data_IF_537900602797
#
_entry.id   IF_537900602797
#
_cell.length_a   1.000
_cell.length_b   1.000
_cell.length_c   1.000
_cell.angle_alpha   90.00
_cell.angle_beta   90.00
_cell.angle_gamma   90.00
#
_symmetry.space_group_name_H-M   'P 1'
#
loop_
_entity.id
_entity.type
_entity.pdbx_description
1 polymer ?
#
# COMPACT_ATOMS: atom_id res chain seq x y z
N UNK A 1 4.14 -13.30 10.81
CA UNK A 1 4.00 -12.98 8.68
C UNK A 1 3.09 -11.72 8.16
N UNK A 2 3.53 -10.63 8.13
CA UNK A 2 3.13 -9.67 8.00
C UNK A 2 2.48 -9.72 6.47
N UNK A 3 1.64 -10.06 5.33
CA UNK A 3 1.21 -10.21 4.46
C UNK A 3 1.70 -9.11 3.45
N UNK A 4 2.11 -9.23 2.33
CA UNK A 4 2.47 -8.27 1.07
C UNK A 4 1.81 -7.09 1.65
N UNK A 5 0.49 -7.16 1.55
CA UNK A 5 -0.72 -6.29 1.88
C UNK A 5 -0.24 -5.32 3.17
N UNK A 6 0.00 -5.95 4.13
CA UNK A 6 0.35 -4.81 5.43
C UNK A 6 1.86 -4.20 5.24
N UNK A 7 2.49 -4.54 4.20
CA UNK A 7 3.72 -3.99 3.82
C UNK A 7 3.70 -2.48 2.54
N UNK A 8 2.63 -2.62 2.13
CA UNK A 8 2.24 -1.87 1.30
C UNK A 8 1.57 -0.63 1.45
N UNK A 9 0.38 -0.94 2.74
CA UNK A 9 0.21 -0.18 3.56
C UNK A 9 0.84 0.63 4.32
N UNK A 10 2.12 -0.09 5.10
CA UNK A 10 2.73 0.92 5.82
C UNK A 10 3.97 1.58 4.62
N UNK A 11 4.35 1.01 3.58
CA UNK A 11 4.75 1.90 2.88
C UNK A 11 3.99 3.06 2.42
N UNK A 12 2.63 3.34 1.81
CA UNK A 12 1.97 3.95 1.46
C UNK A 12 1.84 5.10 2.39
N UNK A 13 1.28 4.73 3.48
CA UNK A 13 0.93 5.07 5.03
C UNK A 13 1.88 6.30 5.24
N UNK A 14 3.46 5.29 5.12
CA UNK A 14 4.54 6.61 5.81
C UNK A 14 4.75 7.57 4.59
N UNK A 15 4.46 7.12 3.01
CA UNK A 15 4.25 8.19 1.60
C UNK A 15 4.15 9.44 2.50
N UNK A 16 2.43 9.08 2.60
CA UNK A 16 1.46 10.03 2.48
C UNK A 16 2.04 11.09 3.79
N UNK A 17 2.11 10.26 4.88
CA UNK A 17 2.55 10.99 6.27
C UNK A 17 3.79 12.06 5.61
N UNK A 18 5.26 11.37 4.83
CA UNK A 18 5.92 12.54 5.05
C UNK A 18 5.70 12.93 3.96
N UNK A 19 4.73 12.91 3.28
CA UNK A 19 4.57 14.44 1.61
C UNK A 19 3.70 14.93 2.48
N UNK A 20 2.82 14.91 3.50
CA UNK A 20 2.08 15.62 4.79
C UNK A 20 3.28 16.49 5.35
N UNK A 21 4.46 16.58 5.61
CA UNK A 21 5.48 16.73 6.22
C UNK A 21 5.68 16.53 7.67
N UNK A 22 5.25 15.32 8.21
CA UNK A 22 5.38 14.45 9.17
C UNK A 22 4.54 15.60 10.61
N UNK A 23 3.23 15.64 10.45
CA UNK A 23 2.14 15.93 11.35
C UNK A 23 2.10 14.58 12.24
N UNK A 24 2.24 15.15 13.64
CA UNK A 24 2.60 14.94 14.90
C UNK A 24 1.23 14.15 15.24
N UNK A 25 0.63 12.53 15.87
CA UNK A 25 -0.81 12.42 16.25
C UNK A 25 -1.48 12.13 15.20
N UNK A 26 -1.17 12.67 14.07
CA UNK A 26 -2.05 12.15 12.91
C UNK A 26 -1.69 10.92 11.65
N UNK A 27 -0.86 10.65 12.56
CA UNK A 27 -0.48 8.67 11.67
C UNK A 27 -1.39 8.07 11.20
N UNK A 28 -2.44 7.91 12.15
CA UNK A 28 -3.45 6.99 12.11
C UNK A 28 -4.47 7.06 10.81
N UNK A 29 -4.58 8.59 10.87
CA UNK A 29 -5.39 8.93 9.54
C UNK A 29 -4.45 8.52 8.19
N UNK A 30 -3.17 8.59 8.13
CA UNK A 30 -2.75 8.21 7.35
C UNK A 30 -2.60 6.47 7.00
N UNK A 31 -2.84 5.80 7.97
CA UNK A 31 -2.54 4.67 8.12
C UNK A 31 -3.91 4.18 7.81
N UNK A 32 -5.09 4.77 8.16
CA UNK A 32 -6.39 4.55 7.66
C UNK A 32 -6.92 4.74 6.32
N UNK A 33 -6.40 6.18 5.58
CA UNK A 33 -6.63 6.39 3.89
C UNK A 33 -5.36 5.61 3.50
N UNK A 34 -4.56 5.08 3.91
CA UNK A 34 -3.63 3.93 2.82
C UNK A 34 -4.12 2.42 2.78
N UNK A 35 -4.65 2.13 4.34
CA UNK A 35 -5.76 0.98 4.42
C UNK A 35 -6.62 0.58 3.03
N UNK A 36 -7.31 1.94 3.24
CA UNK A 36 -8.33 2.11 1.98
C UNK A 36 -7.88 2.07 0.63
N UNK A 37 -6.89 2.84 0.29
CA UNK A 37 -6.69 2.50 -0.78
C UNK A 37 -5.86 0.93 -1.41
N UNK A 38 -5.32 0.54 -0.60
CA UNK A 38 -4.73 -0.46 -1.28
C UNK A 38 -6.01 -1.65 -0.76
N UNK A 39 -7.08 -1.46 0.46
CA UNK A 39 -8.12 -2.54 0.04
C UNK A 39 -9.15 -2.03 -1.39
N UNK A 40 -9.00 -0.90 -2.13
CA UNK A 40 -10.09 -0.51 -3.16
C UNK A 40 -8.86 -0.66 -4.58
N UNK A 41 -7.69 -0.73 -4.11
CA UNK A 41 -6.91 -1.30 -5.07
C UNK A 41 -6.41 -2.60 -5.62
N UNK A 42 -6.45 -3.36 -4.96
CA UNK A 42 -6.68 -4.88 -5.08
C UNK A 42 -7.36 -5.63 -5.49
N UNK A 43 -9.28 -4.54 -6.07
CA UNK A 43 -9.78 -5.33 -6.93
C UNK A 43 -9.67 -4.92 -7.76
N UNK A 44 -8.61 -4.40 -8.91
CA UNK A 44 -7.87 -3.94 -10.02
C UNK A 44 -6.83 -4.64 -10.34
N UNK A 45 -6.14 -4.94 -9.69
CA UNK A 45 -4.82 -6.01 -9.50
C UNK A 45 -4.58 -7.61 -9.84
N UNK A 46 -6.11 -7.91 -9.29
CA UNK A 46 -5.69 -9.08 -9.98
C UNK A 46 -5.28 -9.81 -11.33
N UNK A 47 -5.47 -9.37 -11.97
CA UNK A 47 -4.89 -9.64 -13.52
C UNK A 47 -3.54 -9.08 -13.67
N UNK A 48 -2.23 -9.39 -13.27
CA UNK A 48 -0.63 -8.64 -13.51
C UNK A 48 0.63 -9.66 -12.82
N UNK A 49 0.28 -10.52 -12.15
CA UNK A 49 1.28 -10.84 -11.56
C UNK A 49 1.48 -12.62 -12.13
N UNK A 50 0.95 -12.88 -12.84
CA UNK A 50 1.27 -13.99 -13.79
C UNK A 50 2.55 -14.28 -14.52
N UNK A 51 3.70 -14.37 -14.41
CA UNK A 51 4.53 -15.29 -15.17
C UNK A 51 5.09 -14.35 -16.57
N UNK A 52 6.03 -13.70 -16.29
CA UNK A 52 6.87 -12.63 -17.25
C UNK A 52 8.37 -13.65 -16.82
N UNK A 53 8.35 -14.91 -17.09
CA UNK A 53 9.42 -15.84 -17.12
C UNK A 53 8.86 -17.03 -17.67
N UNK A 54 8.63 -17.31 -19.06
CA UNK A 54 9.01 -18.55 -19.44
C UNK A 54 9.69 -17.75 -21.30
N UNK A 55 10.56 -17.61 -21.85
CA UNK A 55 10.64 -17.42 -23.28
C UNK A 55 12.38 -17.91 -23.20
N UNK A 56 12.19 -18.87 -24.19
CA UNK A 56 13.04 -20.05 -24.79
C UNK A 56 13.93 -20.93 -24.43
#
# INVERSE_FOLDING_TARGET
MTSDRDQEIRNLAYFLWEKAGRPAGHEHDFWAAAAREVEGDQRKDDGTHENRFVAR
#
